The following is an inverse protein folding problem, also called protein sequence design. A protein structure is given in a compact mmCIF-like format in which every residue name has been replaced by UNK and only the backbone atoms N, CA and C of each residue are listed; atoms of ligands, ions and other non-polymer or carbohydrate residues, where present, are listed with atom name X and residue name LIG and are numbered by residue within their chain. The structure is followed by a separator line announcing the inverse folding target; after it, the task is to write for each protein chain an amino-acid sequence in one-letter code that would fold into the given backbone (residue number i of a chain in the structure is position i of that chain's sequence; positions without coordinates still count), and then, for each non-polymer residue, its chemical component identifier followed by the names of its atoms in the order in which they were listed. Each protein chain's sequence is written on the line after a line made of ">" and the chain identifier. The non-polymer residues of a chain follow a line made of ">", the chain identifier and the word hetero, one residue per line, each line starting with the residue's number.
data_IF_468041219624
#
_entry.id   IF_468041219624
#
_cell.length_a   1.000
_cell.length_b   1.000
_cell.length_c   1.000
_cell.angle_alpha   90.00
_cell.angle_beta   90.00
_cell.angle_gamma   90.00
#
_symmetry.space_group_name_H-M   'P 1'
#
loop_
_entity.id
_entity.type
_entity.pdbx_description
1 polymer ?
#
# COMPACT_ATOMS: atom_id res chain seq x y z
N UNK A 1 -28.85 -13.18 34.71
CA UNK A 1 -28.62 -13.82 33.23
C UNK A 1 -28.76 -12.61 32.23
N UNK A 2 -27.42 -12.59 31.78
CA UNK A 2 -26.67 -11.94 30.83
C UNK A 2 -25.84 -12.66 29.84
N UNK A 3 -26.55 -12.56 28.65
CA UNK A 3 -25.91 -13.35 27.63
C UNK A 3 -26.29 -12.78 26.38
N UNK A 4 -25.49 -12.17 25.91
CA UNK A 4 -24.93 -11.83 24.42
C UNK A 4 -23.73 -10.90 23.93
N UNK A 5 -22.25 -11.50 23.91
CA UNK A 5 -22.32 -12.20 23.29
C UNK A 5 -21.47 -11.43 22.08
N UNK A 6 -19.88 -11.50 22.75
CA UNK A 6 -18.69 -11.51 21.65
C UNK A 6 -19.05 -11.37 20.38
N UNK A 7 -18.51 -9.75 20.16
CA UNK A 7 -18.18 -9.11 18.64
C UNK A 7 -16.63 -9.51 18.23
N UNK A 8 -16.66 -10.80 17.70
CA UNK A 8 -15.57 -11.17 17.00
C UNK A 8 -14.77 -9.88 15.96
N UNK A 9 -13.67 -9.90 16.66
CA UNK A 9 -12.61 -8.64 15.46
C UNK A 9 -12.47 -9.44 14.24
N UNK A 10 -12.74 -10.36 13.46
CA UNK A 10 -13.36 -10.85 12.39
C UNK A 10 -14.01 -10.50 11.01
N UNK A 11 -14.95 -10.18 11.92
CA UNK A 11 -16.38 -9.21 10.87
C UNK A 11 -15.82 -8.18 9.87
N UNK A 12 -14.80 -7.26 10.29
CA UNK A 12 -14.70 -6.06 9.73
C UNK A 12 -13.83 -5.88 8.91
N UNK A 13 -13.40 -7.14 8.31
CA UNK A 13 -11.99 -7.38 7.42
C UNK A 13 -13.39 -7.40 5.85
N UNK A 14 -14.07 -7.30 6.06
CA UNK A 14 -14.83 -7.80 4.53
C UNK A 14 -15.58 -6.01 4.44
N UNK A 15 -15.63 -5.19 4.46
CA UNK A 15 -15.85 -4.24 4.53
C UNK A 15 -14.73 -3.42 4.25
N UNK A 16 -14.40 -3.59 2.14
CA UNK A 16 -13.24 -2.98 1.92
C UNK A 16 -13.71 -1.25 2.04
N UNK A 17 -12.89 -0.37 2.20
CA UNK A 17 -12.80 1.06 2.58
C UNK A 17 -13.13 1.94 1.38
N UNK A 18 -12.67 1.29 0.30
CA UNK A 18 -13.03 1.94 -1.18
C UNK A 18 -13.04 0.14 -2.34
N UNK A 19 -14.21 0.12 -3.42
CA UNK A 19 -14.34 -0.82 -4.53
C UNK A 19 -12.82 -0.86 -5.14
N UNK A 20 -11.50 -0.10 -4.87
CA UNK A 20 -10.54 -0.03 -5.46
C UNK A 20 -9.43 -1.31 -5.21
N UNK A 21 -9.96 -2.00 -3.98
CA UNK A 21 -9.66 -3.70 -3.11
C UNK A 21 -9.55 -4.76 -4.23
N UNK A 22 -11.16 -4.61 -4.55
CA UNK A 22 -11.33 -5.81 -5.75
C UNK A 22 -10.51 -5.49 -7.23
N UNK A 23 -9.56 -4.67 -7.08
CA UNK A 23 -9.07 -4.47 -8.52
C UNK A 23 -7.10 -4.85 -8.07
N UNK A 24 -6.87 -4.53 -6.79
CA UNK A 24 -5.79 -5.21 -6.20
C UNK A 24 -6.00 -6.68 -5.90
N UNK A 25 -6.99 -7.29 -5.31
CA UNK A 25 -7.90 -8.82 -5.20
C UNK A 25 -7.23 -9.22 -6.43
N UNK A 26 -7.94 -8.99 -7.43
CA UNK A 26 -8.03 -9.82 -9.21
C UNK A 26 -6.48 -9.83 -9.42
N UNK A 27 -5.27 -8.51 -9.33
CA UNK A 27 -4.71 -8.25 -9.64
C UNK A 27 -3.30 -9.43 -9.06
N UNK A 28 -3.42 -9.72 -7.66
CA UNK A 28 -2.74 -10.29 -6.79
C UNK A 28 -3.24 -12.13 -7.63
N UNK A 29 -4.93 -12.38 -7.64
CA UNK A 29 -4.84 -13.33 -7.70
C UNK A 29 -4.33 -14.18 -9.03
N UNK A 30 -3.63 -13.01 -10.12
CA UNK A 30 -3.25 -13.62 -11.43
C UNK A 30 -2.00 -13.34 -11.44
N UNK A 31 -1.51 -12.63 -10.47
CA UNK A 31 0.24 -12.27 -10.55
C UNK A 31 0.94 -12.58 -8.88
N UNK A 32 -0.05 -13.48 -7.78
CA UNK A 32 0.44 -13.92 -6.89
C UNK A 32 1.59 -12.61 -6.32
N UNK A 33 1.06 -11.47 -6.30
CA UNK A 33 1.88 -10.06 -6.18
C UNK A 33 2.04 -10.25 -4.35
N UNK A 34 1.52 -11.25 -3.74
CA UNK A 34 1.19 -10.39 -2.20
C UNK A 34 1.43 -11.83 -1.09
N UNK A 35 2.15 -12.10 -0.55
CA UNK A 35 2.90 -13.61 -0.05
C UNK A 35 3.18 -13.15 1.49
N UNK A 36 2.92 -14.13 1.96
CA UNK A 36 2.77 -14.08 3.40
C UNK A 36 4.83 -13.40 4.04
N UNK A 37 5.18 -12.90 4.84
CA UNK A 37 6.29 -12.34 5.21
C UNK A 37 7.31 -11.27 4.72
N UNK A 38 6.65 -10.87 3.10
CA UNK A 38 6.81 -10.12 2.58
C UNK A 38 6.61 -8.16 3.32
N UNK A 39 7.65 -7.64 2.41
CA UNK A 39 7.48 -6.31 2.73
C UNK A 39 7.14 -5.78 1.69
N UNK A 40 5.70 -4.89 1.84
CA UNK A 40 5.13 -3.84 1.06
C UNK A 40 5.94 -2.46 1.49
N UNK A 41 5.25 -1.58 0.22
CA UNK A 41 5.46 0.28 0.26
C UNK A 41 4.37 0.28 -0.32
N UNK A 42 3.62 0.84 0.01
CA UNK A 42 2.25 1.32 -0.80
C UNK A 42 2.61 3.36 -0.83
N UNK A 43 2.23 3.90 -1.79
CA UNK A 43 1.91 4.61 -2.31
C UNK A 43 0.79 5.78 -2.53
N UNK A 44 0.43 6.62 -1.95
CA UNK A 44 -1.21 7.27 -2.76
C UNK A 44 -2.07 6.22 -1.77
N UNK A 45 -2.19 6.13 -0.47
CA UNK A 45 -2.92 4.82 0.18
C UNK A 45 -4.17 5.41 0.82
N UNK A 46 -4.35 6.51 0.65
CA UNK A 46 -5.99 7.59 0.77
C UNK A 46 -7.49 6.75 -0.13
N UNK A 47 -7.80 5.95 0.39
CA UNK A 47 -8.49 5.91 1.62
C UNK A 47 -8.05 4.59 2.13
N UNK A 48 -7.40 3.49 1.96
CA UNK A 48 -7.10 2.64 2.77
C UNK A 48 -7.26 0.98 2.33
N UNK A 49 -8.01 1.25 1.13
CA UNK A 49 -8.42 -0.09 0.71
C UNK A 49 -7.33 -1.03 -0.04
N UNK A 50 -6.16 -0.63 -0.88
CA UNK A 50 -5.24 -1.73 -0.77
C UNK A 50 -4.38 -1.86 0.58
N UNK A 51 -3.98 -1.16 1.10
CA UNK A 51 -3.42 -1.19 2.23
C UNK A 51 -4.04 -2.37 3.40
N UNK A 52 -5.65 -2.18 2.95
CA UNK A 52 -5.94 -3.68 4.22
C UNK A 52 -5.81 -4.74 3.32
N UNK A 53 -5.76 -5.09 2.03
CA UNK A 53 -5.66 -5.93 0.99
C UNK A 53 -4.03 -6.36 1.35
N UNK A 54 -3.00 -5.31 1.39
CA UNK A 54 -1.48 -5.63 1.37
C UNK A 54 -1.68 -6.51 2.95
N UNK A 55 -1.94 -5.78 4.28
CA UNK A 55 -1.98 -6.37 5.60
C UNK A 55 -2.60 -7.97 5.41
N UNK A 56 -3.63 -8.03 5.26
CA UNK A 56 -3.98 -9.32 4.79
C UNK A 56 -3.07 -10.46 3.95
N UNK A 57 -2.55 -9.71 2.82
CA UNK A 57 -1.81 -11.10 1.88
C UNK A 57 -0.15 -11.20 2.38
N UNK A 58 -0.03 -9.95 3.17
CA UNK A 58 1.61 -10.65 3.60
C UNK A 58 1.17 -11.13 5.00
N UNK A 59 0.67 -10.89 5.87
CA UNK A 59 -0.12 -11.42 6.97
C UNK A 59 1.10 -10.65 8.06
N UNK A 60 1.16 -9.00 7.96
CA UNK A 60 1.40 -7.93 8.76
C UNK A 60 0.62 -7.92 10.20
N UNK A 61 -0.59 -8.46 10.27
CA UNK A 61 -1.03 -8.79 11.43
C UNK A 61 -0.57 -9.49 12.53
N UNK A 62 -0.39 -9.08 13.73
CA UNK A 62 0.55 -10.44 14.63
C UNK A 62 0.16 -11.71 15.07
N UNK A 63 -0.85 -12.10 13.44
CA UNK A 63 -1.91 -13.67 14.18
C UNK A 63 -1.84 -14.86 13.34
N UNK A 64 -0.83 -15.08 12.48
CA UNK A 64 -0.60 -16.69 12.14
C UNK A 64 0.06 -17.37 12.59
N UNK A 65 -0.51 -18.04 13.87
CA UNK A 65 0.63 -19.31 13.89
C UNK A 65 0.81 -20.47 12.73
N UNK A 66 2.10 -20.30 12.20
CA UNK A 66 2.68 -20.99 10.96
C UNK A 66 2.81 -20.22 9.87
N UNK A 67 2.64 -19.11 9.51
CA UNK A 67 3.17 -18.48 8.24
C UNK A 67 4.18 -17.17 8.41
N UNK A 68 5.03 -16.63 8.01
CA UNK A 68 6.08 -15.76 7.97
C UNK A 68 5.37 -14.35 8.26
N UNK A 69 5.69 -13.23 8.47
CA UNK A 69 4.61 -12.22 9.13
C UNK A 69 5.64 -10.92 8.26
N UNK A 70 4.56 -10.46 7.87
CA UNK A 70 4.94 -9.46 6.75
C UNK A 70 4.95 -7.97 7.39
N UNK A 71 5.23 -7.01 6.35
CA UNK A 71 5.18 -5.30 6.83
C UNK A 71 4.77 -4.35 5.82
N UNK A 72 3.97 -3.67 6.01
CA UNK A 72 3.40 -2.39 5.27
C UNK A 72 3.85 -1.56 5.84
N UNK A 73 4.38 -0.42 5.02
CA UNK A 73 4.44 0.68 5.05
C UNK A 73 3.71 1.65 3.99
N UNK A 74 3.13 2.87 4.65
CA UNK A 74 2.40 3.42 3.63
C UNK A 74 1.82 4.64 4.02
N UNK A 75 2.28 5.20 2.26
CA UNK A 75 1.97 6.79 2.33
C UNK A 75 1.52 7.68 1.88
N UNK A 76 0.51 8.65 2.39
CA UNK A 76 0.14 9.53 1.97
C UNK A 76 0.17 10.97 2.09
N UNK A 77 -0.54 11.91 0.96
CA UNK A 77 -0.32 13.41 1.10
C UNK A 77 -1.32 13.98 2.17
N UNK A 78 -2.51 12.87 2.38
CA UNK A 78 -3.72 13.74 2.90
C UNK A 78 -3.25 12.19 4.46
N UNK A 79 -3.56 13.36 5.40
CA UNK A 79 -3.59 12.40 6.79
C UNK A 79 -5.09 11.29 6.76
N UNK A 80 -4.79 10.41 6.39
CA UNK A 80 -5.75 9.06 6.84
C UNK A 80 -5.62 8.18 8.10
N UNK A 81 -6.44 7.31 8.46
CA UNK A 81 -6.88 6.55 9.60
C UNK A 81 -5.58 5.25 9.78
N UNK A 82 -5.18 5.28 11.25
CA UNK A 82 -4.38 4.55 11.18
C UNK A 82 -4.91 3.12 11.10
N UNK A 83 -4.33 2.01 10.54
CA UNK A 83 -4.66 0.69 10.10
C UNK A 83 -3.75 -0.32 10.70
N UNK A 84 -4.11 -1.61 11.83
CA UNK A 84 -3.81 -2.19 12.03
C UNK A 84 -3.36 -3.52 10.73
N UNK A 85 -1.88 -3.27 11.41
CA UNK A 85 -0.90 -3.88 10.56
C UNK A 85 -0.23 -3.56 9.14
N UNK A 86 -0.34 -1.88 9.28
CA UNK A 86 0.27 -0.98 8.41
C UNK A 86 1.12 0.13 9.22
N UNK A 87 2.46 0.40 9.02
CA UNK A 87 2.92 1.82 9.32
C UNK A 87 2.23 2.71 8.42
N UNK A 88 2.03 4.03 9.22
CA UNK A 88 1.72 5.10 8.36
C UNK A 88 2.70 6.02 8.24
N UNK A 89 3.03 6.94 7.05
CA UNK A 89 3.56 8.17 6.81
C UNK A 89 2.43 8.61 6.48
N UNK A 90 1.22 9.31 7.20
CA UNK A 90 0.10 10.40 6.50
C UNK A 90 0.79 12.03 6.63
N UNK A 91 0.10 12.55 5.91
CA UNK A 91 0.52 14.00 5.19
C UNK A 91 1.76 14.15 4.33
N UNK A 92 2.65 12.91 3.98
CA UNK A 92 4.04 13.43 3.70
C UNK A 92 3.35 13.09 2.34
N UNK A 93 4.69 14.19 1.31
CA UNK A 93 4.98 14.08 -0.11
C UNK A 93 5.80 12.61 0.01
N UNK A 94 5.26 12.32 -0.98
CA UNK A 94 6.08 10.61 -1.43
C UNK A 94 7.30 10.94 -2.52
N UNK A 95 7.33 12.09 -3.27
CA UNK A 95 7.77 12.63 -4.38
C UNK A 95 9.45 13.62 -3.25
N UNK A 96 8.90 13.40 -2.23
CA UNK A 96 10.10 14.47 -1.11
C UNK A 96 11.51 12.85 -0.89
N UNK A 97 12.66 13.69 -1.15
CA UNK A 97 13.39 12.46 -0.46
C UNK A 97 13.47 12.75 0.74
N UNK A 98 13.41 13.26 1.71
CA UNK A 98 12.96 12.66 3.09
C UNK A 98 12.51 12.30 3.30
N UNK A 99 10.85 12.20 2.91
CA UNK A 99 9.47 10.85 2.90
C UNK A 99 10.59 10.04 2.28
N UNK A 100 10.92 9.70 1.38
CA UNK A 100 11.77 8.51 1.01
C UNK A 100 13.01 7.88 2.25
N UNK A 101 13.39 8.36 2.86
CA UNK A 101 14.40 8.12 3.42
C UNK A 101 14.05 7.79 4.69
N UNK A 102 12.90 8.39 5.07
CA UNK A 102 11.75 8.24 6.32
C UNK A 102 11.07 6.52 6.33
N UNK A 103 10.94 6.24 4.83
CA UNK A 103 10.50 4.88 4.66
C UNK A 103 11.76 3.94 4.48
N UNK A 104 13.17 4.38 4.23
CA UNK A 104 14.11 3.31 4.36
C UNK A 104 14.47 3.11 5.57
N UNK A 105 14.51 4.28 6.36
CA UNK A 105 14.79 4.02 8.25
C UNK A 105 13.78 2.66 8.63
N UNK A 106 12.80 2.93 8.21
CA UNK A 106 11.55 2.20 8.96
C UNK A 106 12.11 0.92 8.73
N UNK A 107 12.38 0.13 7.29
CA UNK A 107 12.52 -0.92 7.23
C UNK A 107 13.35 -1.56 7.70
N UNK A 108 14.13 -1.43 8.66
CA UNK A 108 15.24 -1.50 9.41
C UNK A 108 16.18 -2.81 9.04
N UNK A 109 16.65 -2.19 7.67
CA UNK A 109 17.58 -3.36 7.09
C UNK A 109 16.72 -4.45 6.59
N UNK A 110 15.42 -4.78 6.13
CA UNK A 110 15.29 -5.61 5.24
C UNK A 110 14.45 -5.05 3.94
N UNK A 111 14.83 -5.95 2.99
CA UNK A 111 14.16 -5.11 1.41
C UNK A 111 12.98 -5.18 1.47
N UNK A 112 12.59 -4.43 0.30
CA UNK A 112 10.75 -3.93 -0.01
C UNK A 112 11.20 -5.30 -0.94
N UNK A 113 9.91 -6.43 -0.97
CA UNK A 113 9.40 -7.33 -2.19
C UNK A 113 8.55 -6.38 -3.38
N UNK A 114 7.23 -5.66 -2.50
CA UNK A 114 6.68 -5.14 -3.49
C UNK A 114 6.46 -3.31 -3.32
N UNK A 115 6.66 -3.23 -4.25
CA UNK A 115 5.72 -1.64 -4.88
C UNK A 115 4.42 -1.33 -5.25
N UNK A 116 3.70 -0.62 -4.55
CA UNK A 116 2.56 -0.43 -4.53
C UNK A 116 2.37 1.37 -5.14
N UNK A 117 1.56 1.61 -6.44
CA UNK A 117 1.29 2.64 -6.47
C UNK A 117 0.06 3.39 -7.01
N UNK A 118 -0.93 3.62 -5.87
CA UNK A 118 -2.17 4.10 -6.54
C UNK A 118 -2.81 5.38 -6.39
N UNK A 119 -1.23 6.12 -6.66
CA UNK A 119 -1.39 7.70 -6.88
C UNK A 119 -2.12 8.80 -7.60
N UNK A 120 -2.59 9.86 -7.27
CA UNK A 120 -3.29 10.70 -8.19
C UNK A 120 -2.87 12.03 -8.22
N UNK A 121 -2.40 12.66 -9.00
CA UNK A 121 -2.45 14.60 -8.29
C UNK A 121 -3.98 14.88 -8.25
N UNK A 122 -4.10 16.46 -7.98
CA UNK A 122 -5.25 16.75 -7.83
C UNK A 122 -5.53 16.76 -9.65
N UNK A 123 -6.86 17.32 -9.74
CA UNK A 123 -7.16 17.49 -10.71
C UNK A 123 -7.01 19.41 -11.18
N UNK A 124 -6.29 19.29 -12.29
CA UNK A 124 -6.21 20.71 -12.68
C UNK A 124 -7.21 21.20 -13.87
N UNK A 125 -7.97 19.88 -14.24
CA UNK A 125 -8.94 20.30 -15.51
C UNK A 125 -8.27 20.75 -16.78
N UNK A 126 -7.34 20.33 -16.88
CA UNK A 126 -6.55 20.71 -18.09
C UNK A 126 -5.42 19.04 -18.52
N UNK A 127 -6.54 18.65 -19.25
CA UNK A 127 -6.23 17.05 -19.72
C UNK A 127 -4.50 16.62 -19.91
N UNK A 128 -3.80 17.55 -20.38
CA UNK A 128 -2.30 17.58 -21.03
C UNK A 128 -1.40 17.75 -19.55
N UNK A 129 -1.86 18.61 -18.68
CA UNK A 129 -1.08 18.64 -17.52
C UNK A 129 -1.20 17.26 -17.04
N UNK A 130 -2.90 17.19 -16.41
CA UNK A 130 -3.16 15.83 -15.69
C UNK A 130 -2.36 14.66 -15.68
N UNK A 131 -2.41 14.47 -16.99
CA UNK A 131 -1.60 13.54 -17.75
C UNK A 131 0.17 13.69 -17.27
N UNK A 132 0.60 14.71 -17.55
CA UNK A 132 2.00 14.46 -17.16
C UNK A 132 1.79 15.02 -15.88
N UNK A 133 0.98 15.41 -14.71
CA UNK A 133 0.92 14.92 -13.38
C UNK A 133 1.22 13.83 -13.43
N UNK A 134 0.68 13.25 -13.86
CA UNK A 134 0.52 11.21 -13.29
C UNK A 134 1.43 10.20 -13.49
N UNK A 135 1.90 11.08 -14.88
CA UNK A 135 2.92 10.30 -15.41
C UNK A 135 4.22 10.36 -14.75
N UNK A 136 4.67 11.65 -14.08
CA UNK A 136 5.24 11.96 -12.78
C UNK A 136 5.77 11.51 -11.71
N UNK A 137 4.30 11.09 -11.44
CA UNK A 137 4.07 10.25 -9.68
C UNK A 137 4.59 8.91 -10.36
N UNK A 138 4.10 8.43 -11.19
CA UNK A 138 4.35 7.14 -11.84
C UNK A 138 5.90 7.36 -12.03
N UNK A 139 6.85 7.69 -12.69
CA UNK A 139 8.10 7.90 -12.10
C UNK A 139 8.72 7.56 -11.19
N UNK A 140 8.59 8.65 -10.61
CA UNK A 140 9.08 8.68 -8.86
C UNK A 140 9.06 7.55 -8.26
N UNK A 141 7.41 6.58 -8.53
CA UNK A 141 7.51 5.65 -7.63
C UNK A 141 7.93 4.77 -8.39
N UNK A 142 8.49 4.56 -9.31
CA UNK A 142 9.46 3.57 -10.10
C UNK A 142 10.71 3.63 -9.93
N UNK A 143 11.15 4.85 -9.87
CA UNK A 143 12.82 5.28 -9.82
C UNK A 143 12.84 4.66 -8.03
N UNK A 144 12.21 4.84 -7.24
CA UNK A 144 12.27 4.10 -5.67
C UNK A 144 11.84 2.65 -5.62
N UNK A 145 11.34 2.19 -6.25
CA UNK A 145 11.25 0.65 -6.76
C UNK A 145 12.64 0.07 -7.38
N UNK A 146 12.67 0.69 -8.23
CA UNK A 146 13.97 0.17 -9.02
C UNK A 146 15.28 0.71 -7.64
N UNK A 147 15.35 1.38 -7.15
CA UNK A 147 16.30 1.29 -6.64
C UNK A 147 16.11 0.69 -4.91
N UNK A 148 15.60 0.42 -4.28
CA UNK A 148 14.69 -0.11 -3.11
C UNK A 148 14.43 -1.44 -2.74
N UNK A 149 13.70 -2.37 -3.97
CA UNK A 149 13.56 -3.51 -4.09
C UNK A 149 14.25 -4.60 -4.11
N UNK A 150 14.12 -5.69 -3.39
CA UNK A 150 14.63 -7.09 -3.89
C UNK A 150 15.19 -7.42 -4.80
N UNK A 151 16.15 -7.97 -5.41
CA UNK A 151 15.77 -8.63 -6.69
C UNK A 151 14.57 -9.77 -7.03
N UNK A 152 14.27 -9.43 -8.14
CA UNK A 152 12.95 -10.26 -7.89
C UNK A 152 11.77 -9.62 -7.57
N UNK A 153 11.88 -8.72 -6.96
CA UNK A 153 10.51 -8.21 -6.07
C UNK A 153 9.67 -7.38 -7.03
N UNK A 154 8.74 -6.52 -6.97
CA UNK A 154 7.07 -6.36 -7.92
C UNK A 154 7.18 -4.64 -7.82
N UNK A 155 6.74 -4.07 -9.26
CA UNK A 155 6.25 -2.83 -8.59
C UNK A 155 4.84 -3.12 -9.64
N UNK A 156 3.71 -2.47 -9.05
CA UNK A 156 2.37 -2.47 -9.48
C UNK A 156 2.13 -0.55 -9.80
N UNK A 157 2.13 -0.05 -10.39
CA UNK A 157 1.26 1.25 -10.51
C UNK A 157 0.12 1.40 -11.18
N UNK A 158 -0.78 2.24 -10.80
CA UNK A 158 -1.91 2.77 -11.60
C UNK A 158 -2.02 3.92 -12.66
N UNK A 159 -1.98 3.72 -13.41
CA UNK A 159 -2.06 4.69 -14.63
C UNK A 159 -3.56 4.68 -15.36
N UNK A 160 -3.74 6.00 -15.76
CA UNK A 160 -5.51 6.04 -16.70
C UNK A 160 -4.75 6.01 -17.78
N UNK A 161 -5.92 5.37 -18.60
CA UNK A 161 -5.78 5.09 -19.78
C UNK A 161 -6.25 6.59 -20.47
N UNK A 162 -5.51 6.95 -21.58
CA UNK A 162 -5.50 8.49 -22.37
C UNK A 162 -6.71 8.59 -23.16
#
# INVERSE_FOLDING_TARGET
>A
MELQQHVSTASCLQCWSARSAFKLLEIDKQCHLLQPGQVVVECGASPGAWTQVAVMGVNSLPHAKNKGQGMVIRIDLQTIHPLPGATLLGGRDFTSPQTQQQILELLSSRKIDVVLSDMAPKASGIKDLDHENIIRLAYAALGFAIQNTAEGGSFLCKLPYG
#
